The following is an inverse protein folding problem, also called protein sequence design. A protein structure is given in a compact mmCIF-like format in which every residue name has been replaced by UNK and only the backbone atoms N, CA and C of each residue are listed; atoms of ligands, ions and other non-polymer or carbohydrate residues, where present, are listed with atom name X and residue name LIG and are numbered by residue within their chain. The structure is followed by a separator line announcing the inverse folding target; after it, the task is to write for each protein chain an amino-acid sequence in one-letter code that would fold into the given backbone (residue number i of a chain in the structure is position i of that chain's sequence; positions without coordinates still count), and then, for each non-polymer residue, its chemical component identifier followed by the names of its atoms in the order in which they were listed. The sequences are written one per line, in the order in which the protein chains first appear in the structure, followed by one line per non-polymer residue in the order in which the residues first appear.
data_IF_542549338263
#
_entry.id   IF_542549338263
#
_cell.length_a   1.000
_cell.length_b   1.000
_cell.length_c   1.000
_cell.angle_alpha   90.00
_cell.angle_beta   90.00
_cell.angle_gamma   90.00
#
_symmetry.space_group_name_H-M   'P 1'
#
loop_
_entity.id
_entity.type
_entity.pdbx_description
1 polymer ?
#
# COMPACT_ATOMS: atom_id res chain seq x y z
N UNK A 1 -33.80 -10.69 15.20
CA UNK A 1 -33.99 -11.21 16.33
C UNK A 1 -32.80 -11.94 17.40
N UNK A 2 -32.19 -10.83 18.15
CA UNK A 2 -30.76 -11.26 18.93
C UNK A 2 -30.93 -12.20 19.97
N UNK A 3 -30.41 -13.21 19.71
CA UNK A 3 -30.47 -14.43 21.27
C UNK A 3 -29.97 -13.65 22.05
N UNK A 4 -31.09 -13.99 23.67
CA UNK A 4 -30.68 -13.51 24.58
C UNK A 4 -29.51 -14.34 25.49
N UNK A 5 -28.50 -13.33 25.87
CA UNK A 5 -27.10 -13.72 26.27
C UNK A 5 -27.49 -14.08 28.13
N UNK A 6 -27.66 -15.30 27.75
CA UNK A 6 -28.47 -15.97 29.34
C UNK A 6 -27.59 -15.69 30.60
N UNK A 7 -26.33 -14.84 30.85
CA UNK A 7 -26.01 -14.37 31.26
C UNK A 7 -25.17 -13.25 31.48
N UNK A 8 -25.75 -12.27 32.38
CA UNK A 8 -25.33 -10.79 32.57
C UNK A 8 -23.92 -10.71 32.96
N UNK A 9 -23.18 -9.72 32.49
CA UNK A 9 -21.24 -9.22 32.62
C UNK A 9 -21.24 -9.10 34.26
N UNK A 10 -22.06 -8.46 34.87
CA UNK A 10 -22.32 -8.45 36.04
C UNK A 10 -22.35 -9.85 37.14
N UNK A 11 -22.96 -10.54 36.52
CA UNK A 11 -23.07 -12.02 36.97
C UNK A 11 -22.24 -12.88 37.07
N UNK A 12 -21.10 -12.89 35.91
CA UNK A 12 -19.82 -13.35 35.33
C UNK A 12 -18.87 -12.82 36.43
N UNK A 13 -18.46 -11.17 36.59
CA UNK A 13 -18.03 -10.87 37.16
C UNK A 13 -18.27 -11.05 38.88
N UNK A 14 -19.33 -11.39 39.58
CA UNK A 14 -19.75 -12.08 40.66
C UNK A 14 -19.18 -13.04 40.99
N UNK A 15 -19.23 -13.64 39.93
CA UNK A 15 -18.81 -15.46 40.09
C UNK A 15 -17.17 -15.69 39.81
N UNK A 16 -16.66 -14.84 39.54
CA UNK A 16 -15.21 -14.24 39.23
C UNK A 16 -14.84 -14.27 40.68
N UNK A 17 -15.10 -12.93 41.17
CA UNK A 17 -14.82 -12.55 42.21
C UNK A 17 -14.95 -13.45 43.62
N UNK A 18 -16.15 -14.53 43.61
CA UNK A 18 -16.19 -15.47 44.62
C UNK A 18 -15.32 -16.58 44.14
N UNK A 19 -14.79 -17.09 42.76
CA UNK A 19 -14.11 -17.85 42.94
C UNK A 19 -12.59 -17.43 43.57
N UNK A 20 -12.30 -15.78 43.16
CA UNK A 20 -10.94 -15.17 43.61
C UNK A 20 -11.00 -15.65 45.41
N UNK A 21 -12.11 -14.76 45.53
CA UNK A 21 -12.39 -15.35 47.21
C UNK A 21 -11.95 -16.62 48.14
N UNK A 22 -12.49 -17.50 47.19
CA UNK A 22 -12.50 -19.01 47.66
C UNK A 22 -11.08 -19.26 47.47
N UNK A 23 -10.43 -18.84 46.41
CA UNK A 23 -9.10 -19.30 46.35
C UNK A 23 -7.82 -18.93 47.51
N UNK A 24 -8.37 -17.76 47.43
CA UNK A 24 -7.34 -17.39 48.80
C UNK A 24 -7.68 -17.66 50.32
N UNK A 25 -8.44 -18.64 50.36
CA UNK A 25 -8.67 -19.53 51.60
C UNK A 25 -8.47 -21.18 51.35
N UNK A 26 -8.86 -21.46 50.01
CA UNK A 26 -8.47 -22.44 50.10
C UNK A 26 -8.22 -22.76 48.09
N UNK A 27 -6.83 -23.11 48.00
CA UNK A 27 -5.78 -22.89 46.46
C UNK A 27 -6.42 -24.15 45.47
N UNK A 28 -6.84 -25.48 46.27
CA UNK A 28 -7.45 -26.01 45.13
C UNK A 28 -8.97 -26.53 45.43
N UNK A 29 -9.48 -26.85 44.18
CA UNK A 29 -10.95 -26.72 43.88
C UNK A 29 -11.78 -25.88 44.18
N UNK A 30 -11.46 -24.52 44.18
CA UNK A 30 -12.76 -23.53 44.37
C UNK A 30 -13.32 -23.20 43.39
N UNK A 31 -12.68 -23.59 41.85
CA UNK A 31 -14.24 -23.64 40.82
C UNK A 31 -15.05 -24.36 40.58
N UNK A 32 -14.41 -25.89 41.31
CA UNK A 32 -15.99 -26.65 41.33
C UNK A 32 -16.89 -26.58 42.64
N UNK A 33 -16.15 -25.97 44.00
CA UNK A 33 -16.95 -25.60 44.93
C UNK A 33 -17.92 -24.46 44.53
N UNK A 34 -17.79 -23.00 43.83
CA UNK A 34 -18.62 -22.46 43.37
C UNK A 34 -19.59 -22.32 42.40
N UNK A 35 -18.88 -23.72 41.47
CA UNK A 35 -19.40 -23.82 40.39
C UNK A 35 -20.82 -24.90 41.09
N UNK A 36 -20.59 -25.60 42.55
CA UNK A 36 -21.69 -26.54 42.84
C UNK A 36 -22.95 -25.83 43.72
N UNK A 37 -21.93 -24.48 44.62
CA UNK A 37 -23.18 -23.80 45.12
C UNK A 37 -24.17 -22.99 44.39
N UNK A 38 -23.59 -22.41 43.13
CA UNK A 38 -24.06 -21.63 42.14
C UNK A 38 -25.10 -22.47 41.34
N UNK A 39 -24.89 -23.47 40.77
CA UNK A 39 -25.17 -25.06 39.97
C UNK A 39 -25.01 -24.64 38.52
N UNK A 40 -23.91 -24.15 38.59
CA UNK A 40 -23.32 -23.95 37.34
C UNK A 40 -22.65 -25.21 36.84
N UNK A 41 -22.26 -25.04 35.27
CA UNK A 41 -21.50 -25.69 34.85
C UNK A 41 -20.19 -25.52 35.31
N UNK A 42 -18.78 -25.93 35.70
CA UNK A 42 -17.45 -26.33 36.14
C UNK A 42 -17.07 -25.55 34.82
N UNK A 43 -16.96 -25.92 33.30
CA UNK A 43 -16.36 -25.54 32.27
C UNK A 43 -16.61 -24.04 32.39
N UNK A 44 -17.68 -23.81 32.16
CA UNK A 44 -18.06 -22.45 32.11
C UNK A 44 -17.56 -21.22 33.29
N UNK A 45 -17.72 -21.88 34.38
CA UNK A 45 -17.08 -21.11 35.32
C UNK A 45 -15.44 -20.78 35.02
N UNK A 46 -14.90 -22.01 34.85
CA UNK A 46 -13.33 -22.24 34.40
C UNK A 46 -13.02 -21.43 33.09
N UNK A 47 -14.08 -21.29 32.40
CA UNK A 47 -13.62 -20.31 31.15
C UNK A 47 -13.91 -18.66 31.47
N UNK A 48 -14.48 -18.57 32.40
CA UNK A 48 -14.71 -16.87 33.46
C UNK A 48 -13.35 -16.84 33.45
N UNK A 49 -13.86 -17.15 34.99
CA UNK A 49 -12.18 -17.44 35.35
C UNK A 49 -10.96 -17.16 34.74
N UNK A 50 -10.65 -18.14 33.72
CA UNK A 50 -9.35 -18.22 32.90
C UNK A 50 -9.41 -16.82 32.39
N UNK A 51 -10.95 -16.23 31.59
CA UNK A 51 -11.02 -15.05 30.75
C UNK A 51 -10.28 -13.85 31.82
N UNK A 52 -10.94 -13.48 32.89
CA UNK A 52 -10.82 -12.76 33.90
C UNK A 52 -8.98 -13.01 34.73
N UNK A 53 -8.68 -14.07 34.51
CA UNK A 53 -6.74 -14.45 34.92
C UNK A 53 -6.14 -13.59 33.64
N UNK A 54 -6.86 -13.59 32.58
CA UNK A 54 -5.72 -12.92 31.28
C UNK A 54 -6.07 -11.30 32.10
N UNK A 55 -4.90 -10.97 32.47
CA UNK A 55 -4.85 -9.49 32.24
C UNK A 55 -5.78 -9.13 31.60
N UNK A 56 -6.47 -7.59 32.00
CA UNK A 56 -7.03 -6.85 30.69
C UNK A 56 -5.46 -6.40 30.14
N UNK A 57 -5.37 -6.89 28.74
CA UNK A 57 -4.58 -7.13 27.93
C UNK A 57 -4.07 -5.47 28.60
N UNK A 58 -3.07 -4.75 29.49
CA UNK A 58 -2.61 -3.89 30.00
C UNK A 58 -2.91 -3.19 28.40
N UNK A 59 -3.89 -1.70 28.84
CA UNK A 59 -3.89 -0.65 27.75
C UNK A 59 -2.35 0.31 27.82
N UNK A 60 -1.64 -0.51 27.83
CA UNK A 60 -0.11 0.12 26.80
C UNK A 60 -0.89 1.57 26.62
N UNK A 61 -0.76 2.48 26.38
CA UNK A 61 -1.56 3.61 26.35
C UNK A 61 -1.89 3.26 24.97
N UNK A 62 -3.48 2.87 24.53
CA UNK A 62 -3.90 2.58 23.42
C UNK A 62 -2.80 3.67 22.14
N UNK A 63 -1.98 2.55 21.27
CA UNK A 63 -1.39 4.10 20.34
C UNK A 63 -2.16 4.52 19.83
N UNK A 64 -1.86 6.08 20.08
CA UNK A 64 -3.15 6.74 20.23
C UNK A 64 -3.28 6.60 18.59
N UNK A 65 -4.65 6.36 18.85
CA UNK A 65 -5.39 6.24 17.62
C UNK A 65 -5.47 7.81 17.44
N UNK A 66 -4.54 7.88 15.97
CA UNK A 66 -4.14 9.59 15.81
C UNK A 66 -5.55 9.44 14.71
N UNK A 67 -6.75 9.74 15.46
CA UNK A 67 -7.54 10.52 15.39
C UNK A 67 -7.00 12.15 14.87
N UNK A 68 -6.39 12.05 13.78
CA UNK A 68 -6.41 13.42 12.85
C UNK A 68 -7.46 13.19 12.75
N UNK A 69 -7.91 14.84 12.66
CA UNK A 69 -9.38 15.20 12.04
C UNK A 69 -9.45 15.04 10.77
N UNK A 70 -10.32 13.53 10.42
CA UNK A 70 -10.27 13.05 9.28
C UNK A 70 -9.82 11.83 9.41
N UNK A 71 -11.07 10.36 9.15
CA UNK A 71 -10.96 9.16 9.05
C UNK A 71 -9.90 8.64 8.20
N UNK A 72 -8.81 9.00 8.13
CA UNK A 72 -8.48 8.55 7.19
C UNK A 72 -7.47 7.34 7.30
N UNK A 73 -7.79 5.99 6.42
CA UNK A 73 -7.68 4.85 6.47
C UNK A 73 -6.50 4.65 5.57
N UNK A 74 -5.51 4.33 6.35
CA UNK A 74 -4.22 4.60 5.56
C UNK A 74 -3.68 3.00 5.72
N UNK A 75 -3.49 2.35 4.24
CA UNK A 75 -3.40 1.58 3.77
C UNK A 75 -1.71 1.68 3.03
N UNK A 76 -0.71 0.25 2.95
CA UNK A 76 0.03 0.01 2.44
C UNK A 76 0.28 0.02 1.09
N UNK A 77 0.79 0.83 0.52
CA UNK A 77 0.96 1.00 -0.90
C UNK A 77 0.91 -1.09 -1.71
N UNK A 78 0.14 -1.10 -3.00
CA UNK A 78 -0.45 -2.10 -3.24
C UNK A 78 0.57 -2.77 -3.78
N UNK A 79 0.41 -3.96 -3.72
CA UNK A 79 1.90 -4.79 -4.51
C UNK A 79 2.86 -5.29 -3.86
N UNK A 80 2.28 -4.52 -2.70
CA UNK A 80 4.33 -4.25 -1.70
C UNK A 80 3.88 -5.90 -0.60
N UNK A 81 2.77 -6.33 -0.25
CA UNK A 81 2.38 -7.00 0.66
C UNK A 81 2.09 -8.57 0.28
N UNK A 82 2.91 -9.42 0.70
CA UNK A 82 2.62 -10.80 0.27
C UNK A 82 2.59 -11.59 1.61
N UNK A 83 1.95 -12.76 1.36
CA UNK A 83 1.77 -13.86 2.50
C UNK A 83 2.66 -14.65 2.34
N UNK A 84 3.78 -15.10 3.52
CA UNK A 84 4.96 -15.82 3.61
C UNK A 84 3.94 -17.60 3.21
N UNK A 85 2.87 -17.99 3.49
CA UNK A 85 2.42 -19.37 3.29
C UNK A 85 1.91 -19.46 1.43
N UNK A 86 1.45 -19.04 1.38
CA UNK A 86 0.75 -18.60 0.30
C UNK A 86 1.64 -18.26 -0.99
N UNK A 87 2.45 -16.97 -0.79
CA UNK A 87 3.50 -16.49 -1.17
C UNK A 87 3.16 -15.24 -2.21
N UNK A 88 1.26 -15.61 -2.11
CA UNK A 88 0.75 -14.13 -3.14
C UNK A 88 0.74 -12.78 -2.31
N UNK A 89 0.07 -12.09 -3.27
CA UNK A 89 0.15 -11.29 -3.26
C UNK A 89 -1.40 -10.36 -2.01
N UNK A 90 -0.93 -10.12 -0.97
CA UNK A 90 -2.43 -9.52 -0.17
C UNK A 90 -2.97 -8.71 -0.48
N UNK A 91 -4.58 -8.54 -0.58
CA UNK A 91 -5.38 -7.44 -1.31
C UNK A 91 -5.50 -6.89 0.23
N UNK A 92 -5.91 -4.83 -0.02
CA UNK A 92 -6.76 -4.80 1.22
C UNK A 92 -7.83 -4.88 0.92
N UNK A 93 -9.01 -5.50 2.41
CA UNK A 93 -10.14 -5.33 2.50
C UNK A 93 -10.98 -4.59 3.23
N UNK A 94 -12.04 -4.16 3.32
CA UNK A 94 -12.66 -3.03 3.78
C UNK A 94 -14.02 -3.79 4.00
N UNK A 95 -14.24 -4.57 5.09
CA UNK A 95 -15.66 -5.02 5.78
C UNK A 95 -15.62 -3.93 6.95
N UNK A 96 -17.26 -4.44 7.42
CA UNK A 96 -17.66 -3.27 8.26
C UNK A 96 -17.37 -3.19 9.19
N UNK A 97 -16.77 -2.55 9.62
CA UNK A 97 -15.78 -2.36 10.98
C UNK A 97 -14.22 -3.29 10.69
N UNK A 98 -13.77 -3.70 9.80
CA UNK A 98 -12.64 -4.39 9.91
C UNK A 98 -12.28 -4.07 8.38
N UNK A 99 -10.59 -3.58 8.94
CA UNK A 99 -10.17 -2.79 8.31
C UNK A 99 -8.78 -4.31 7.91
N UNK A 100 -8.69 -4.59 7.04
CA UNK A 100 -7.62 -5.90 6.79
C UNK A 100 -6.84 -6.13 5.15
N UNK A 101 -5.85 -6.90 5.54
CA UNK A 101 -5.54 -7.84 4.54
C UNK A 101 -5.88 -9.44 4.09
N UNK A 102 -6.14 -9.64 2.95
CA UNK A 102 -7.03 -11.31 2.93
C UNK A 102 -5.55 -11.57 1.50
N UNK A 103 -5.46 -12.97 1.46
CA UNK A 103 -4.59 -13.84 0.64
C UNK A 103 -5.95 -14.28 0.13
N UNK A 104 -5.16 -15.29 -1.07
CA UNK A 104 -6.27 -15.96 -1.77
C UNK A 104 -7.54 -16.94 -0.34
N UNK A 105 -8.72 -17.06 -1.44
CA UNK A 105 -9.52 -18.27 -0.49
C UNK A 105 -8.50 -19.10 0.18
N UNK A 106 -9.29 -19.88 0.78
CA UNK A 106 -8.66 -20.85 2.07
C UNK A 106 -6.87 -20.66 2.41
N UNK A 107 -6.53 -19.96 2.20
CA UNK A 107 -5.36 -19.81 2.15
C UNK A 107 -5.17 -19.59 4.33
N UNK A 108 -5.35 -18.55 4.27
CA UNK A 108 -5.89 -18.23 6.01
C UNK A 108 -7.40 -18.24 6.73
N UNK A 109 -7.50 -18.42 7.75
CA UNK A 109 -8.55 -18.36 8.80
C UNK A 109 -9.18 -17.03 8.32
N UNK A 110 -8.54 -15.76 8.39
CA UNK A 110 -9.27 -14.37 8.32
C UNK A 110 -8.30 -13.60 7.99
N UNK A 111 -8.60 -12.30 7.47
CA UNK A 111 -7.99 -10.73 7.30
C UNK A 111 -7.06 -10.56 8.53
N UNK A 112 -5.87 -10.44 8.11
CA UNK A 112 -5.29 -9.29 8.92
C UNK A 112 -5.46 -8.23 9.12
N UNK A 113 -5.43 -7.73 10.37
CA UNK A 113 -5.43 -6.04 10.63
C UNK A 113 -4.85 -5.06 9.87
N UNK A 114 -4.97 -4.14 9.58
CA UNK A 114 -4.46 -3.24 8.79
C UNK A 114 -3.94 -2.36 9.53
N UNK A 115 -4.40 -1.78 10.47
CA UNK A 115 -3.33 -0.90 11.62
C UNK A 115 -2.11 -1.54 12.09
N UNK A 116 -2.22 -2.29 12.54
CA UNK A 116 -1.03 -3.03 13.05
C UNK A 116 0.37 -3.36 12.19
N UNK A 117 -0.18 -3.67 10.87
CA UNK A 117 0.91 -3.98 9.94
C UNK A 117 1.50 -2.70 9.71
N UNK A 118 0.64 -1.47 9.26
CA UNK A 118 0.95 -0.46 8.90
C UNK A 118 1.56 0.39 9.71
N UNK A 119 1.58 0.35 11.20
CA UNK A 119 2.47 1.01 12.11
C UNK A 119 3.74 0.07 12.26
N UNK A 120 3.79 -1.31 11.69
CA UNK A 120 4.86 -2.51 11.97
C UNK A 120 5.86 -1.81 10.72
N UNK A 121 5.31 -1.92 9.84
CA UNK A 121 6.33 -1.48 8.23
C UNK A 121 6.40 0.09 8.97
N UNK A 122 6.24 0.94 8.91
CA UNK A 122 5.86 2.19 9.34
C UNK A 122 7.33 2.86 10.11
N UNK A 123 6.87 1.99 11.19
CA UNK A 123 8.60 2.13 12.03
C UNK A 123 9.68 1.43 11.33
N UNK A 124 9.82 0.14 11.09
CA UNK A 124 10.36 0.02 10.06
C UNK A 124 11.13 0.46 9.56
N UNK A 125 10.44 1.63 8.26
CA UNK A 125 10.90 2.65 7.27
C UNK A 125 11.40 3.42 7.88
N UNK A 126 10.98 3.78 8.71
CA UNK A 126 11.34 5.17 9.51
C UNK A 126 12.65 4.93 10.50
N UNK A 127 12.82 3.85 10.80
CA UNK A 127 14.41 3.67 11.63
C UNK A 127 15.28 3.14 10.09
N UNK A 128 15.02 2.64 8.72
CA UNK A 128 15.85 2.51 7.99
C UNK A 128 16.28 3.19 7.26
N UNK A 129 15.17 4.77 6.86
CA UNK A 129 15.27 5.24 6.07
C UNK A 129 14.98 6.70 6.47
N UNK A 130 15.20 7.41 7.62
CA UNK A 130 14.64 8.52 8.03
C UNK A 130 14.75 9.56 6.78
N UNK A 131 15.47 9.84 5.96
CA UNK A 131 15.71 11.07 5.43
C UNK A 131 15.04 11.14 4.21
N UNK A 132 14.25 9.81 3.70
CA UNK A 132 12.96 9.73 2.72
C UNK A 132 11.65 10.81 2.73
N UNK A 133 11.43 10.59 4.59
CA UNK A 133 10.23 11.48 4.85
C UNK A 133 10.87 12.84 5.43
N UNK A 134 10.64 13.52 4.53
CA UNK A 134 11.02 15.21 4.58
C UNK A 134 9.81 16.06 5.27
N UNK A 135 9.44 14.94 6.82
CA UNK A 135 8.11 16.24 7.26
C UNK A 135 9.26 16.78 8.06
N UNK A 136 8.89 17.96 8.25
CA UNK A 136 10.01 19.42 9.15
C UNK A 136 9.32 19.35 10.72
N UNK A 137 8.47 19.12 10.68
CA UNK A 137 8.33 18.98 12.41
C UNK A 137 7.30 18.31 13.13
N UNK A 138 7.69 17.95 14.00
CA UNK A 138 7.27 16.75 14.87
C UNK A 138 7.60 15.35 14.38
N UNK A 139 7.51 14.09 15.50
CA UNK A 139 8.14 12.98 15.48
C UNK A 139 7.49 12.32 14.41
N UNK A 140 7.85 11.90 13.72
CA UNK A 140 7.59 10.89 12.83
C UNK A 140 6.55 9.90 12.95
N UNK A 141 5.22 9.86 12.52
CA UNK A 141 3.93 9.31 13.24
C UNK A 141 4.68 7.64 11.57
N UNK A 142 4.48 6.47 12.25
CA UNK A 142 4.67 5.28 11.28
C UNK A 142 4.33 5.09 10.01
N UNK A 143 2.82 5.51 10.43
CA UNK A 143 1.18 5.82 9.19
C UNK A 143 2.14 6.74 8.20
N UNK A 144 2.97 7.55 8.09
CA UNK A 144 3.96 8.94 7.28
C UNK A 144 4.74 7.87 6.70
N UNK A 145 5.31 6.59 7.34
CA UNK A 145 6.71 5.97 7.29
C UNK A 145 5.73 4.64 6.31
N UNK A 146 4.49 4.37 6.26
CA UNK A 146 3.82 3.72 6.18
C UNK A 146 3.77 3.52 4.17
N UNK A 147 3.20 4.77 3.98
CA UNK A 147 2.74 5.74 3.42
C UNK A 147 4.09 5.61 1.74
N UNK A 148 5.37 5.72 2.41
CA UNK A 148 6.52 5.95 1.85
C UNK A 148 7.18 4.53 1.68
N UNK A 149 6.70 3.07 2.21
CA UNK A 149 7.40 2.25 2.03
C UNK A 149 7.66 1.64 0.95
N UNK A 150 6.59 1.80 -0.50
CA UNK A 150 6.81 1.32 -1.67
C UNK A 150 8.80 1.70 -2.19
N UNK A 151 8.68 3.15 -1.89
CA UNK A 151 10.32 3.65 -2.23
C UNK A 151 11.39 2.57 -1.45
N UNK A 152 11.43 2.06 -0.43
CA UNK A 152 12.74 1.47 0.34
C UNK A 152 11.90 -0.08 0.29
N UNK A 153 11.01 -0.72 0.15
CA UNK A 153 10.81 -1.99 0.27
C UNK A 153 10.47 -2.09 -0.93
N UNK A 154 10.66 -3.69 -1.29
CA UNK A 154 10.47 -4.01 -3.01
C UNK A 154 9.50 -5.39 -2.27
N UNK A 155 9.11 -5.42 -1.11
CA UNK A 155 8.33 -6.84 -0.90
C UNK A 155 8.22 -6.98 0.71
N UNK A 156 7.68 -6.83 1.25
CA UNK A 156 6.97 -6.85 2.83
C UNK A 156 6.11 -8.66 2.81
N UNK A 157 6.76 -9.51 3.24
CA UNK A 157 6.09 -10.87 3.71
C UNK A 157 5.49 -11.11 5.07
N UNK A 158 4.49 -11.41 5.23
CA UNK A 158 3.67 -11.65 6.29
C UNK A 158 3.15 -12.87 6.87
N UNK A 159 3.99 -13.20 8.12
CA UNK A 159 3.80 -14.75 8.70
C UNK A 159 2.37 -14.92 9.36
N UNK A 160 2.16 -15.53 10.41
CA UNK A 160 1.15 -16.31 11.25
C UNK A 160 0.87 -14.94 11.97
N UNK A 161 1.43 -13.89 12.32
CA UNK A 161 1.08 -12.19 12.91
C UNK A 161 1.15 -11.53 12.16
N UNK A 162 0.54 -10.45 12.50
CA UNK A 162 0.63 -8.97 11.88
C UNK A 162 2.26 -8.37 12.56
N UNK A 163 3.23 -8.75 13.53
CA UNK A 163 4.22 -8.46 14.46
C UNK A 163 5.04 -9.36 13.12
N UNK A 164 5.01 -10.73 12.67
CA UNK A 164 5.77 -12.09 11.77
C UNK A 164 5.91 -11.22 10.51
N UNK A 165 7.09 -10.08 10.16
CA UNK A 165 7.40 -9.63 9.06
C UNK A 165 8.44 -10.10 8.59
N UNK A 166 8.57 -10.08 7.19
CA UNK A 166 9.87 -10.22 6.64
C UNK A 166 9.80 -9.11 5.67
N UNK A 167 11.14 -8.68 5.74
CA UNK A 167 11.60 -7.29 4.42
C UNK A 167 12.61 -7.33 3.62
N UNK A 168 11.99 -7.71 2.46
CA UNK A 168 12.64 -7.50 1.49
C UNK A 168 13.08 -5.82 1.11
N UNK A 169 14.34 -5.25 1.47
CA UNK A 169 14.48 -3.83 1.32
C UNK A 169 14.99 -3.60 -1.07
N UNK A 170 14.79 -2.91 -1.05
CA UNK A 170 15.08 -2.23 -2.39
C UNK A 170 17.00 -2.56 -1.68
N UNK A 171 17.84 -3.50 -2.20
CA UNK A 171 19.20 -3.21 -2.66
C UNK A 171 19.15 -1.43 -3.38
N UNK A 172 19.35 -1.01 -2.46
CA UNK A 172 19.97 0.83 -3.27
C UNK A 172 21.57 0.10 -4.52
N UNK A 173 21.07 0.56 -5.70
CA UNK A 173 21.82 1.26 -6.20
C UNK A 173 21.36 2.93 -5.84
N UNK A 174 22.49 2.99 -5.19
CA UNK A 174 22.75 4.34 -5.65
C UNK A 174 21.99 5.29 -6.15
N UNK A 175 21.80 6.29 -5.11
CA UNK A 175 21.29 7.91 -5.47
C UNK A 175 21.84 8.31 -6.92
N UNK A 176 21.58 7.59 -8.11
CA UNK A 176 22.26 8.08 -9.56
C UNK A 176 20.93 9.01 -9.91
N UNK A 177 20.99 10.40 -9.80
CA UNK A 177 20.02 11.22 -10.30
C UNK A 177 19.70 10.41 -11.58
N UNK A 178 18.52 10.49 -11.77
CA UNK A 178 18.03 9.74 -12.97
C UNK A 178 19.15 10.32 -14.21
N UNK A 179 19.55 9.92 -15.40
CA UNK A 179 20.33 10.94 -16.43
C UNK A 179 19.52 11.26 -16.53
N UNK A 180 19.61 12.65 -17.42
CA UNK A 180 18.98 13.50 -18.06
C UNK A 180 17.81 13.07 -18.41
N UNK A 181 16.61 13.60 -17.94
CA UNK A 181 14.99 13.29 -18.30
C UNK A 181 15.02 12.18 -19.50
N UNK A 182 15.47 12.34 -20.77
CA UNK A 182 15.58 11.36 -22.19
C UNK A 182 16.17 10.30 -22.12
N UNK A 183 17.30 10.22 -20.70
CA UNK A 183 17.89 8.77 -21.01
C UNK A 183 16.75 7.87 -19.33
N UNK A 184 15.93 8.37 -18.45
CA UNK A 184 15.18 7.70 -17.88
C UNK A 184 13.92 7.22 -18.78
N UNK A 185 13.30 8.06 -19.52
CA UNK A 185 12.65 7.52 -20.44
C UNK A 185 12.80 6.81 -21.39
N UNK A 186 13.87 6.51 -22.21
CA UNK A 186 14.90 5.17 -22.67
C UNK A 186 15.19 4.06 -22.15
N UNK A 187 15.61 4.37 -20.43
CA UNK A 187 15.41 3.38 -19.73
C UNK A 187 14.51 2.67 -19.10
N UNK A 188 13.40 3.66 -18.99
CA UNK A 188 12.28 3.09 -18.84
C UNK A 188 11.33 2.65 -19.64
N UNK A 189 11.41 2.43 -21.05
CA UNK A 189 10.70 2.15 -22.35
C UNK A 189 11.45 0.87 -22.46
N UNK A 190 12.28 -0.02 -21.98
CA UNK A 190 13.39 -1.01 -22.20
C UNK A 190 13.20 -2.16 -20.74
N UNK A 191 12.67 -0.90 -20.13
CA UNK A 191 11.71 -1.86 -19.11
C UNK A 191 10.31 -1.92 -18.70
N UNK A 192 9.39 -1.10 -19.50
CA UNK A 192 8.31 -1.50 -19.67
C UNK A 192 7.98 -3.11 -20.02
N UNK A 193 8.61 -3.74 -21.10
CA UNK A 193 8.24 -4.82 -21.67
C UNK A 193 8.81 -6.07 -20.35
N UNK A 194 9.35 -5.85 -19.42
CA UNK A 194 10.25 -6.47 -18.71
C UNK A 194 9.91 -6.80 -16.85
N UNK A 195 9.77 -5.44 -16.83
CA UNK A 195 9.20 -5.26 -15.54
C UNK A 195 8.82 -3.80 -14.99
N UNK A 196 7.13 -3.78 -15.29
CA UNK A 196 6.66 -2.89 -14.97
C UNK A 196 6.30 -1.89 -13.98
N UNK A 197 6.74 -2.57 -12.62
CA UNK A 197 7.34 -1.94 -11.81
C UNK A 197 8.42 -1.10 -11.65
N UNK A 198 9.63 -1.94 -12.44
CA UNK A 198 11.04 -1.16 -12.18
C UNK A 198 10.73 0.23 -13.04
N UNK A 199 9.66 -0.04 -14.43
CA UNK A 199 9.79 1.43 -14.90
C UNK A 199 9.00 2.08 -14.35
N UNK A 200 7.70 2.24 -13.69
CA UNK A 200 7.01 3.43 -12.84
C UNK A 200 8.07 3.48 -12.11
N UNK A 201 9.02 2.67 -11.08
CA UNK A 201 9.58 3.55 -10.35
C UNK A 201 10.90 4.90 -11.09
N UNK A 202 11.64 4.12 -12.01
CA UNK A 202 12.28 5.26 -13.05
C UNK A 202 11.12 5.96 -12.92
N UNK A 203 11.02 6.47 -14.02
CA UNK A 203 9.53 7.54 -14.42
C UNK A 203 8.99 8.44 -13.13
N UNK A 204 8.72 7.97 -11.71
CA UNK A 204 7.84 8.48 -10.59
C UNK A 204 9.35 8.86 -10.21
N UNK A 205 10.36 8.49 -9.89
CA UNK A 205 11.69 9.06 -9.69
C UNK A 205 12.32 10.34 -10.71
N UNK A 206 11.71 10.48 -12.08
CA UNK A 206 12.19 11.42 -12.85
C UNK A 206 11.10 12.65 -12.98
N UNK A 207 9.98 12.11 -11.93
CA UNK A 207 9.28 13.59 -11.94
C UNK A 207 8.88 13.78 -10.80
N UNK A 208 9.80 13.38 -9.56
CA UNK A 208 9.40 13.83 -8.48
C UNK A 208 9.58 14.75 -7.92
N UNK A 209 10.52 15.87 -8.36
CA UNK A 209 10.22 17.47 -8.51
C UNK A 209 8.79 18.06 -9.01
N UNK A 210 8.27 17.47 -9.77
CA UNK A 210 7.36 18.23 -10.91
C UNK A 210 5.80 18.06 -10.24
N UNK A 211 5.42 19.04 -10.04
CA UNK A 211 3.65 18.84 -9.37
C UNK A 211 3.27 19.31 -11.15
N UNK A 212 2.38 18.16 -11.75
CA UNK A 212 1.75 17.93 -13.19
C UNK A 212 0.62 19.26 -12.98
N UNK A 213 -0.27 19.41 -11.85
CA UNK A 213 -1.30 20.58 -11.95
C UNK A 213 -0.67 21.67 -12.14
N UNK A 214 0.75 22.31 -11.87
CA UNK A 214 1.19 23.74 -11.71
C UNK A 214 2.59 24.08 -12.92
N UNK A 215 3.20 22.19 -12.67
CA UNK A 215 4.30 22.70 -14.59
C UNK A 215 4.37 23.40 -15.24
N UNK A 216 5.26 23.98 -15.24
CA UNK A 216 5.34 24.84 -17.22
C UNK A 216 5.23 23.59 -18.04
N UNK A 217 4.95 23.59 -19.68
CA UNK A 217 5.36 22.86 -20.37
C UNK A 217 6.63 22.57 -20.34
N UNK A 218 7.27 21.26 -20.72
CA UNK A 218 8.59 21.04 -21.08
C UNK A 218 8.19 19.77 -22.05
N UNK A 219 9.15 19.54 -23.30
CA UNK A 219 8.34 18.21 -24.13
C UNK A 219 9.27 16.94 -23.16
N UNK A 220 10.36 16.52 -22.92
CA UNK A 220 10.79 15.80 -21.91
C UNK A 220 10.30 15.37 -20.44
N UNK A 221 9.83 16.05 -20.31
CA UNK A 221 8.49 16.37 -18.91
C UNK A 221 6.83 15.57 -19.10
N UNK A 222 6.58 16.21 -20.54
CA UNK A 222 5.40 15.53 -21.23
C UNK A 222 5.63 14.14 -21.54
N UNK A 223 6.60 13.55 -22.18
CA UNK A 223 7.24 12.60 -22.45
C UNK A 223 7.27 11.33 -21.29
N UNK A 224 7.65 12.19 -20.28
CA UNK A 224 7.87 10.80 -18.99
C UNK A 224 6.56 10.87 -18.25
N UNK A 225 5.80 12.04 -18.55
CA UNK A 225 4.03 11.77 -18.00
C UNK A 225 3.29 10.98 -18.51
N UNK A 226 3.74 11.06 -20.02
CA UNK A 226 2.58 10.12 -20.96
C UNK A 226 2.87 8.62 -20.64
N UNK A 227 4.20 8.35 -20.68
CA UNK A 227 4.73 7.15 -20.39
C UNK A 227 4.67 6.36 -18.83
N UNK A 228 4.60 7.34 -18.23
CA UNK A 228 4.20 7.23 -16.41
C UNK A 228 2.60 6.63 -16.73
N UNK A 229 2.19 7.33 -17.26
CA UNK A 229 0.42 6.82 -17.18
C UNK A 229 -0.15 5.98 -17.80
N UNK A 230 0.91 5.65 -19.24
CA UNK A 230 0.33 4.45 -19.75
C UNK A 230 0.89 3.29 -19.05
N UNK A 231 2.58 3.28 -18.00
CA UNK A 231 2.34 2.21 -17.03
C UNK A 231 1.84 1.63 -15.76
N UNK A 232 1.14 3.53 -15.56
CA UNK A 232 0.02 2.67 -14.69
C UNK A 232 -1.16 2.31 -15.21
N UNK A 233 -1.92 2.53 -16.66
CA UNK A 233 -2.70 1.92 -17.02
C UNK A 233 -2.42 0.77 -16.56
N UNK A 234 -1.41 -0.02 -17.61
CA UNK A 234 -1.17 -1.42 -17.65
C UNK A 234 -0.93 -1.97 -16.20
N UNK A 235 -0.40 -1.71 -15.16
CA UNK A 235 -0.82 -1.81 -13.73
C UNK A 235 -1.81 -1.74 -13.06
N UNK A 236 -3.26 -1.48 -13.63
CA UNK A 236 -4.61 -0.97 -12.85
C UNK A 236 -4.61 0.17 -12.39
N UNK A 237 -4.02 1.27 -12.24
CA UNK A 237 -4.08 2.05 -11.57
C UNK A 237 -4.21 3.49 -11.82
N UNK A 238 -5.94 3.76 -12.38
CA UNK A 238 -6.13 4.54 -13.10
C UNK A 238 -6.18 5.88 -12.17
N UNK A 239 -6.49 6.17 -10.58
CA UNK A 239 -7.03 7.32 -10.58
C UNK A 239 -5.72 8.51 -10.47
N UNK A 240 -4.39 8.34 -10.58
CA UNK A 240 -3.28 9.00 -11.01
C UNK A 240 -3.26 9.43 -12.27
N UNK A 241 -3.43 8.55 -13.09
CA UNK A 241 -3.55 8.92 -14.74
C UNK A 241 -3.96 10.00 -15.41
N UNK A 242 -5.23 10.55 -14.70
CA UNK A 242 -5.94 11.58 -15.28
C UNK A 242 -4.97 12.91 -14.85
N UNK A 243 -4.62 13.28 -14.08
CA UNK A 243 -3.91 14.03 -13.95
C UNK A 243 -2.19 14.48 -14.35
N UNK A 244 -1.37 13.01 -14.78
CA UNK A 244 -0.64 12.84 -16.05
C UNK A 244 -0.87 12.96 -17.36
N UNK A 245 -1.71 12.52 -17.34
CA UNK A 245 -2.03 12.29 -18.89
C UNK A 245 -2.83 13.57 -19.24
N UNK A 246 -3.66 14.58 -18.54
CA UNK A 246 -3.63 15.89 -18.52
C UNK A 246 -2.45 16.60 -18.47
N UNK A 247 -1.38 17.04 -17.94
CA UNK A 247 0.08 17.59 -18.05
C UNK A 247 0.68 17.14 -19.51
N UNK A 248 0.72 15.69 -19.69
CA UNK A 248 1.18 15.79 -20.77
C UNK A 248 0.65 16.08 -22.31
N UNK A 249 -0.75 16.39 -21.81
CA UNK A 249 -2.03 16.56 -23.16
C UNK A 249 -1.11 18.28 -23.38
N UNK A 250 -1.92 19.02 -21.88
CA UNK A 250 -1.33 20.12 -22.19
C UNK A 250 -0.17 21.10 -22.52
N UNK A 251 0.85 20.28 -22.56
CA UNK A 251 2.28 20.46 -22.80
C UNK A 251 2.28 20.17 -24.35
N UNK A 252 1.87 19.12 -24.60
CA UNK A 252 2.40 18.80 -26.15
C UNK A 252 1.33 20.06 -27.04
N UNK A 253 0.06 20.08 -26.51
CA UNK A 253 -0.60 21.06 -26.88
C UNK A 253 -0.14 22.44 -27.09
N UNK A 254 0.45 23.32 -25.78
CA UNK A 254 1.20 24.49 -26.39
C UNK A 254 2.32 24.05 -26.76
N UNK A 255 3.37 22.99 -27.36
CA UNK A 255 4.51 23.24 -27.83
C UNK A 255 4.35 23.00 -29.42
N UNK A 256 3.31 22.00 -29.55
CA UNK A 256 3.45 21.30 -31.14
C UNK A 256 2.01 22.32 -31.79
N UNK A 257 1.18 22.18 -30.86
CA UNK A 257 -0.26 23.00 -31.01
C UNK A 257 -1.24 21.71 -31.06
N UNK A 258 -2.24 22.12 -31.12
CA UNK A 258 -3.67 20.84 -30.89
C UNK A 258 -3.55 20.35 -31.97
N UNK A 259 -3.02 20.00 -32.86
CA UNK A 259 -3.18 19.72 -33.98
C UNK A 259 -2.29 18.39 -34.52
N UNK A 260 -1.19 18.19 -33.54
CA UNK A 260 -0.14 17.21 -33.42
C UNK A 260 -0.21 15.93 -33.56
N UNK A 261 -0.10 14.80 -34.07
CA UNK A 261 -0.37 14.01 -33.91
C UNK A 261 -0.01 13.20 -32.28
N UNK A 262 1.18 13.75 -32.01
CA UNK A 262 1.82 13.19 -30.45
C UNK A 262 0.24 13.46 -29.50
N UNK A 263 -0.45 14.24 -29.43
CA UNK A 263 -1.39 14.25 -28.93
C UNK A 263 -2.70 13.39 -28.51
N UNK A 264 -2.62 12.38 -29.37
CA UNK A 264 -3.87 11.55 -29.48
C UNK A 264 -3.44 10.69 -28.45
N UNK A 265 -2.34 10.06 -28.32
CA UNK A 265 -1.82 8.95 -27.01
C UNK A 265 -2.08 9.44 -25.69
N UNK A 266 -1.76 11.30 -25.52
CA UNK A 266 -2.39 11.14 -24.38
C UNK A 266 -3.64 11.68 -23.99
N UNK A 267 -4.25 12.27 -24.91
CA UNK A 267 -5.84 12.29 -25.17
C UNK A 267 -6.83 10.86 -24.77
N UNK A 268 -6.14 10.32 -25.56
CA UNK A 268 -6.79 8.11 -25.23
C UNK A 268 -6.77 8.21 -23.74
N UNK A 269 -5.61 8.07 -23.60
CA UNK A 269 -5.30 8.27 -21.66
C UNK A 269 -6.62 9.02 -20.93
N UNK A 270 -6.71 9.87 -21.15
CA UNK A 270 -7.66 10.68 -20.21
C UNK A 270 -9.64 10.15 -20.42
N UNK A 271 -9.50 9.62 -21.65
CA UNK A 271 -11.23 9.26 -21.81
C UNK A 271 -11.65 7.98 -21.80
N UNK A 272 -10.98 7.46 -20.49
CA UNK A 272 -10.78 5.79 -20.30
C UNK A 272 -13.02 5.28 -19.92
N UNK A 273 -13.34 4.75 -21.33
CA UNK A 273 -14.47 3.97 -21.56
C UNK A 273 -13.46 2.56 -22.67
N UNK A 274 -12.98 1.75 -22.07
CA UNK A 274 -12.43 0.56 -22.36
C UNK A 274 -11.34 -0.01 -22.93
N UNK A 275 -10.43 -0.65 -22.54
CA UNK A 275 -9.11 -1.02 -22.72
C UNK A 275 -8.64 -0.99 -24.46
N UNK A 276 -7.45 0.25 -24.63
CA UNK A 276 -6.88 0.15 -26.22
C UNK A 276 -6.05 -1.29 -26.31
N UNK A 277 -6.40 -2.09 -27.42
CA UNK A 277 -5.43 -3.07 -28.32
C UNK A 277 -4.41 -2.13 -28.84
N UNK A 278 -3.50 -1.79 -28.95
CA UNK A 278 -2.40 -1.19 -30.00
C UNK A 278 -1.43 -2.24 -30.26
N UNK A 279 -1.32 -2.41 -31.91
CA UNK A 279 -0.07 -3.09 -32.82
C UNK A 279 0.84 -1.75 -32.78
N UNK A 280 2.01 -2.62 -32.87
CA UNK A 280 2.75 -1.50 -32.72
C UNK A 280 3.00 -1.01 -34.93
N UNK A 281 2.98 0.22 -34.48
CA UNK A 281 3.16 0.85 -35.62
C UNK A 281 5.08 1.22 -35.94
N UNK A 282 4.75 0.85 -36.70
CA UNK A 282 6.23 0.62 -37.53
C UNK A 282 6.92 1.80 -38.01
N UNK A 283 8.16 2.32 -37.96
CA UNK A 283 8.65 3.45 -38.09
C UNK A 283 8.95 4.22 -39.49
N UNK A 284 8.22 4.81 -40.58
CA UNK A 284 8.71 4.82 -42.21
C UNK A 284 10.21 5.08 -42.16
N UNK A 285 11.15 4.77 -43.11
CA UNK A 285 12.48 5.04 -42.97
C UNK A 285 12.80 6.16 -43.82
N UNK A 286 13.94 6.81 -43.43
CA UNK A 286 14.37 8.15 -44.00
C UNK A 286 14.37 8.07 -45.20
N UNK A 287 14.39 9.38 -46.25
CA UNK A 287 14.62 9.04 -47.65
C UNK A 287 16.03 9.17 -48.05
N UNK A 288 16.30 8.43 -48.98
CA UNK A 288 17.64 8.36 -49.91
C UNK A 288 18.37 9.67 -50.43
N UNK A 289 19.36 10.11 -49.97
CA UNK A 289 19.34 11.35 -50.83
C UNK A 289 20.44 11.18 -52.13
N UNK A 290 19.50 11.49 -53.15
CA UNK A 290 20.68 11.07 -54.14
C UNK A 290 21.95 11.88 -54.75
N UNK A 291 22.85 12.17 -55.38
CA UNK A 291 24.07 13.09 -55.28
C UNK A 291 24.09 13.89 -56.59
N UNK A 292 23.90 15.02 -56.81
CA UNK A 292 24.00 16.10 -57.91
C UNK A 292 25.48 15.82 -58.81
N UNK A 293 24.92 16.11 -59.99
CA UNK A 293 25.99 15.81 -60.77
C UNK A 293 26.65 17.41 -61.02
N UNK A 294 27.74 17.63 -60.82
CA UNK A 294 28.50 18.63 -61.08
C UNK A 294 29.05 18.36 -62.65
N UNK A 295 28.30 19.68 -63.41
CA UNK A 295 28.36 20.07 -64.76
C UNK A 295 30.37 20.92 -64.84
N UNK A 296 30.73 20.34 -65.30
CA UNK A 296 31.92 20.79 -65.93
C UNK A 296 32.31 21.42 -67.43
N UNK A 297 32.16 22.81 -67.53
CA UNK A 297 32.88 23.32 -68.99
C UNK A 297 34.01 23.47 -68.30
#
# INVERSE_FOLDING_TARGET
MPLPRVHTPEFIASVVDRVQQHQARHPHGAVTAVAQDLGLNRRLVSAWVNTARLPPATSAPAPVASTLPGDTVVFLPPGLLYCARCTAPMNPQQDVGVLGYQCVPGCRAGPLPAGPLVHQVGRAVLAAAPHLITQTTGAKAPEIGARHADRVLTRVTVGHAAHDLGFIWRSTPVHRPPGSLPNAVHAARTLADADLYRAREVLRHALTAVNPATAGAHPARADTAALLAEVLIRLGHPAVVVALAGYAHRSYTHLHGPTDPSNYVALLATTTEGPPRFRAAACPASPSESPSKLGSS
#
